data_IF_146373474123
#
_entry.id   IF_146373474123
#
_cell.length_a   1.000
_cell.length_b   1.000
_cell.length_c   1.000
_cell.angle_alpha   90.00
_cell.angle_beta   90.00
_cell.angle_gamma   90.00
#
_symmetry.space_group_name_H-M   'P 1'
#
loop_
_entity.id
_entity.type
_entity.pdbx_description
1 polymer ?
#
# COMPACT_ATOMS: atom_id res chain seq x y z
N UNK A 1 11.66 -11.56 26.10
CA UNK A 1 11.10 -11.24 25.17
C UNK A 1 9.81 -12.25 25.08
N UNK A 2 8.87 -13.01 25.67
CA UNK A 2 7.79 -13.76 25.31
C UNK A 2 7.26 -13.71 24.00
N UNK A 3 7.53 -14.45 22.81
CA UNK A 3 6.62 -14.28 21.59
C UNK A 3 5.63 -15.26 21.25
N UNK A 4 4.89 -15.03 20.99
CA UNK A 4 3.73 -16.28 20.32
C UNK A 4 3.76 -16.18 18.72
N UNK A 5 3.55 -16.91 18.11
CA UNK A 5 3.29 -17.14 16.74
C UNK A 5 1.54 -16.93 16.26
N UNK A 6 0.89 -16.53 15.79
CA UNK A 6 -0.52 -16.26 15.45
C UNK A 6 -0.94 -16.39 14.02
N UNK A 7 -1.14 -17.14 13.34
CA UNK A 7 -1.86 -18.04 12.13
C UNK A 7 -3.41 -17.62 12.01
N UNK A 8 -4.03 -17.01 11.55
CA UNK A 8 -5.59 -16.73 10.95
C UNK A 8 -5.75 -17.84 9.84
N UNK A 9 -6.65 -18.76 9.67
CA UNK A 9 -6.83 -19.94 9.10
C UNK A 9 -8.15 -19.60 8.92
N UNK A 10 -8.79 -20.51 7.22
CA UNK A 10 -10.15 -20.36 6.66
C UNK A 10 -10.12 -21.20 5.82
N UNK A 11 -10.11 -22.37 5.49
CA UNK A 11 -9.98 -23.55 4.81
C UNK A 11 -8.84 -23.51 3.74
N UNK A 12 -7.11 -23.82 5.09
CA UNK A 12 -6.56 -23.80 4.15
C UNK A 12 -6.12 -25.41 4.86
N UNK A 13 -6.01 -26.14 4.69
CA UNK A 13 -6.07 -27.67 5.48
C UNK A 13 -4.79 -28.43 4.45
N UNK A 14 -4.61 -27.77 3.13
CA UNK A 14 -3.51 -28.56 2.35
C UNK A 14 -2.31 -27.68 2.74
N UNK A 15 -2.19 -26.72 3.13
CA UNK A 15 -0.97 -25.72 3.74
C UNK A 15 -0.74 -25.53 5.27
N UNK A 16 -1.58 -25.25 5.90
CA UNK A 16 -1.57 -25.27 7.59
C UNK A 16 -1.01 -26.25 8.27
N UNK A 17 -0.49 -27.65 7.90
CA UNK A 17 0.40 -28.67 8.78
C UNK A 17 1.52 -27.66 8.54
N UNK A 18 1.73 -27.76 7.41
CA UNK A 18 3.10 -27.59 6.38
C UNK A 18 4.08 -25.72 7.35
N UNK A 19 3.04 -25.06 7.65
CA UNK A 19 3.68 -23.55 7.98
C UNK A 19 3.67 -23.79 9.84
N UNK A 20 2.54 -24.46 10.04
CA UNK A 20 2.86 -24.89 11.86
C UNK A 20 3.82 -25.56 11.63
N UNK A 21 4.39 -26.79 11.03
CA UNK A 21 5.59 -27.07 11.54
C UNK A 21 7.03 -26.25 11.31
N UNK A 22 6.85 -25.39 10.41
CA UNK A 22 7.90 -24.76 10.42
C UNK A 22 7.62 -23.55 10.98
N UNK A 23 7.05 -23.30 11.12
CA UNK A 23 6.84 -22.19 11.98
C UNK A 23 7.02 -22.18 14.04
N UNK A 24 6.70 -23.41 14.32
CA UNK A 24 6.93 -23.92 15.37
C UNK A 24 8.46 -24.18 16.02
N UNK A 25 9.51 -24.35 15.13
CA UNK A 25 10.84 -24.01 15.94
C UNK A 25 10.90 -23.30 16.17
N UNK A 26 9.93 -21.97 15.96
CA UNK A 26 10.80 -20.80 16.34
C UNK A 26 9.68 -19.91 17.78
N UNK A 27 8.89 -20.92 17.78
CA UNK A 27 8.48 -20.34 19.10
C UNK A 27 6.82 -21.26 19.44
N UNK A 28 5.93 -20.60 20.49
CA UNK A 28 4.37 -21.53 20.49
C UNK A 28 3.94 -20.81 19.04
N UNK A 29 2.85 -21.95 19.01
CA UNK A 29 2.00 -21.49 17.31
C UNK A 29 0.52 -20.84 17.58
N UNK A 30 -0.10 -20.37 17.82
CA UNK A 30 -1.51 -20.19 18.08
C UNK A 30 -1.88 -20.00 16.78
N UNK A 31 -3.18 -21.38 16.40
CA UNK A 31 -3.63 -20.54 14.95
C UNK A 31 -5.39 -20.60 15.58
N UNK A 32 -5.56 -19.45 14.78
CA UNK A 32 -7.07 -19.01 14.88
C UNK A 32 -7.93 -19.37 13.61
N UNK A 33 -8.62 -20.79 14.22
CA UNK A 33 -9.12 -21.28 12.62
C UNK A 33 -10.82 -20.34 12.51
N UNK A 34 -10.95 -19.63 11.67
CA UNK A 34 -12.00 -18.46 11.30
C UNK A 34 -13.12 -19.23 10.87
N UNK A 35 -13.88 -21.15 11.47
CA UNK A 35 -14.56 -21.65 10.96
C UNK A 35 -14.79 -22.36 9.81
N UNK A 36 -13.43 -22.71 10.06
CA UNK A 36 -13.09 -23.55 8.28
C UNK A 36 -13.83 -25.13 8.32
N UNK A 37 -14.76 -25.67 7.12
CA UNK A 37 -14.99 -26.91 6.73
C UNK A 37 -14.41 -27.87 6.05
N UNK A 38 -13.10 -27.72 5.69
CA UNK A 38 -12.07 -28.33 5.22
C UNK A 38 -11.29 -28.83 6.11
N UNK A 39 -11.25 -29.21 7.68
CA UNK A 39 -10.69 -30.06 8.78
C UNK A 39 -8.93 -28.97 9.18
N UNK A 40 -9.02 -27.63 8.37
CA UNK A 40 -7.71 -26.93 8.97
C UNK A 40 -7.56 -27.02 10.43
N UNK A 41 -8.23 -26.40 11.12
CA UNK A 41 -8.42 -26.35 12.47
C UNK A 41 -7.33 -28.04 12.99
N UNK A 42 -7.90 -28.82 12.39
CA UNK A 42 -7.55 -30.83 12.93
C UNK A 42 -6.13 -30.92 12.60
N UNK A 43 -6.28 -30.27 11.40
CA UNK A 43 -4.70 -30.49 10.57
C UNK A 43 -3.93 -29.34 11.54
N UNK A 44 -4.12 -28.26 11.91
CA UNK A 44 -3.12 -27.46 12.82
C UNK A 44 -2.75 -27.83 13.87
N UNK A 45 -3.51 -28.46 14.68
CA UNK A 45 -3.39 -29.38 15.74
C UNK A 45 -2.87 -30.56 15.93
N UNK A 46 -2.83 -31.27 14.70
CA UNK A 46 -2.10 -31.98 14.23
C UNK A 46 -0.59 -31.95 14.21
N UNK A 47 -0.48 -31.03 13.19
CA UNK A 47 0.95 -30.20 13.46
C UNK A 47 1.73 -29.83 14.31
N UNK A 48 1.03 -29.59 15.58
CA UNK A 48 1.21 -28.97 16.90
C UNK A 48 1.48 -27.84 17.44
N UNK A 49 -0.02 -27.22 17.03
CA UNK A 49 -0.50 -26.21 17.09
C UNK A 49 -1.16 -25.98 18.22
N UNK A 50 -1.46 -24.97 19.08
CA UNK A 50 -2.22 -24.70 19.98
C UNK A 50 -3.92 -23.77 18.87
N UNK A 51 -5.28 -24.44 19.27
CA UNK A 51 -6.10 -23.71 17.99
C UNK A 51 -7.33 -23.18 19.28
N UNK A 52 -7.65 -22.12 18.79
CA UNK A 52 -8.59 -21.21 19.07
C UNK A 52 -9.70 -21.36 17.94
N UNK A 53 -10.65 -21.95 17.74
CA UNK A 53 -11.87 -21.81 16.84
C UNK A 53 -12.74 -20.89 17.22
N UNK A 54 -13.29 -20.19 15.86
CA UNK A 54 -14.80 -19.39 15.95
C UNK A 54 -15.93 -20.39 15.29
N UNK A 55 -16.94 -20.10 15.76
CA UNK A 55 -18.22 -20.41 15.83
C UNK A 55 -18.37 -20.82 14.88
N UNK A 56 -18.19 -19.68 13.71
CA UNK A 56 -18.56 -18.82 12.24
C UNK A 56 -17.67 -17.96 11.99
N UNK A 57 -17.44 -17.84 10.71
CA UNK A 57 -16.11 -17.21 9.89
C UNK A 57 -16.55 -15.64 10.33
N UNK A 58 -15.35 -15.01 10.77
CA UNK A 58 -15.54 -13.80 11.25
C UNK A 58 -14.95 -12.71 10.40
N UNK A 59 -14.14 -13.53 10.12
CA UNK A 59 -12.97 -12.77 8.82
C UNK A 59 -11.35 -12.45 9.41
N UNK A 60 -10.67 -12.30 8.70
CA UNK A 60 -8.93 -12.70 9.37
C UNK A 60 -9.02 -11.27 10.42
N UNK A 61 -9.11 -9.94 10.19
CA UNK A 61 -8.89 -9.38 11.00
C UNK A 61 -9.27 -9.10 12.42
N UNK A 62 -10.37 -10.48 12.46
CA UNK A 62 -10.89 -10.68 13.71
C UNK A 62 -10.32 -12.07 14.16
N UNK A 63 -9.48 -12.87 13.40
CA UNK A 63 -9.25 -14.13 13.84
C UNK A 63 -7.53 -13.48 14.58
N UNK A 64 -6.94 -12.25 13.28
CA UNK A 64 -5.78 -11.83 14.15
C UNK A 64 -5.98 -11.34 15.85
N UNK A 65 -7.06 -10.63 15.72
CA UNK A 65 -7.81 -10.12 16.82
C UNK A 65 -7.67 -10.99 17.77
N UNK A 66 -8.32 -11.44 17.87
CA UNK A 66 -8.67 -13.03 18.71
C UNK A 66 -7.62 -13.99 19.35
N UNK A 67 -6.50 -13.97 18.54
CA UNK A 67 -4.93 -14.24 18.25
C UNK A 67 -4.21 -13.74 19.41
N UNK A 68 -4.16 -12.46 19.47
CA UNK A 68 -3.70 -11.02 19.68
C UNK A 68 -3.73 -11.36 20.86
N UNK A 69 -5.72 -11.16 21.57
CA UNK A 69 -6.00 -11.49 22.57
C UNK A 69 -5.55 -12.59 23.34
N UNK A 70 -5.83 -13.59 23.05
CA UNK A 70 -5.45 -14.67 23.71
C UNK A 70 -3.73 -15.23 24.09
N UNK A 71 -2.61 -14.43 22.80
CA UNK A 71 -1.23 -14.48 23.13
C UNK A 71 -1.30 -13.93 24.52
N UNK A 72 -1.90 -12.75 24.80
CA UNK A 72 -1.42 -11.86 25.41
C UNK A 72 -2.27 -12.03 27.68
N UNK A 73 -3.32 -13.14 27.26
CA UNK A 73 -3.50 -13.73 28.21
C UNK A 73 -2.83 -14.37 28.53
N UNK A 74 -1.79 -15.61 27.80
CA UNK A 74 -0.60 -16.11 27.79
C UNK A 74 0.94 -15.41 28.44
N UNK A 75 0.24 -14.20 28.20
CA UNK A 75 2.04 -13.44 28.75
C UNK A 75 2.67 -13.49 27.94
N UNK A 76 2.48 -12.92 26.32
CA UNK A 76 2.79 -12.59 25.07
C UNK A 76 3.43 -11.56 25.20
N UNK A 77 4.67 -10.69 25.05
CA UNK A 77 4.69 -9.38 25.09
C UNK A 77 5.15 -9.11 23.71
N UNK A 78 5.33 -10.10 22.85
CA UNK A 78 5.01 -10.06 21.08
C UNK A 78 4.16 -11.07 20.52
N UNK A 79 3.65 -10.70 19.65
CA UNK A 79 3.06 -11.44 18.41
C UNK A 79 3.36 -11.75 17.19
N UNK A 80 4.13 -12.43 16.45
CA UNK A 80 4.37 -12.80 15.23
C UNK A 80 3.31 -13.33 14.65
N UNK A 81 2.94 -12.41 13.09
CA UNK A 81 1.78 -12.67 12.12
C UNK A 81 1.88 -13.33 10.81
N UNK A 82 1.72 -14.77 10.53
CA UNK A 82 2.08 -15.10 9.28
C UNK A 82 0.56 -15.30 8.42
N UNK A 83 0.48 -15.71 7.29
CA UNK A 83 -0.87 -16.53 6.54
C UNK A 83 -0.41 -17.89 6.92
N UNK A 84 -1.78 -18.83 6.95
CA UNK A 84 -1.74 -20.13 7.05
C UNK A 84 -1.99 -20.89 5.54
N UNK A 85 -1.22 -20.01 4.07
CA UNK A 85 -0.85 -20.12 2.80
C UNK A 85 0.10 -20.64 2.24
N UNK A 86 0.81 -20.48 2.96
CA UNK A 86 2.28 -20.44 2.97
C UNK A 86 3.24 -19.82 2.08
N UNK A 87 2.50 -18.58 1.72
CA UNK A 87 3.21 -17.44 1.07
C UNK A 87 4.49 -16.64 1.71
N UNK A 88 4.50 -17.35 3.18
CA UNK A 88 5.60 -16.36 3.78
C UNK A 88 6.78 -17.62 4.58
N UNK A 89 7.66 -17.20 4.70
CA UNK A 89 8.74 -18.17 4.85
C UNK A 89 9.05 -18.01 6.40
N UNK A 90 8.48 -19.36 7.13
CA UNK A 90 8.86 -19.03 8.57
C UNK A 90 10.53 -18.91 9.02
N UNK A 91 11.24 -19.55 8.42
CA UNK A 91 12.89 -19.00 8.20
C UNK A 91 12.84 -17.34 8.35
N UNK A 92 12.50 -16.64 8.37
CA UNK A 92 12.41 -15.15 8.66
C UNK A 92 12.06 -14.63 9.95
N UNK A 93 11.40 -15.58 10.81
CA UNK A 93 10.98 -15.04 12.36
C UNK A 93 11.59 -14.62 13.16
N UNK A 94 13.04 -15.02 12.91
CA UNK A 94 13.90 -14.68 14.40
C UNK A 94 14.47 -13.62 13.76
N UNK A 95 14.66 -13.31 12.44
CA UNK A 95 15.37 -11.49 12.06
C UNK A 95 14.07 -10.89 12.17
N UNK A 96 12.54 -10.97 12.24
CA UNK A 96 11.88 -9.99 12.41
C UNK A 96 11.67 -9.78 13.80
N UNK A 97 12.13 -10.75 14.92
CA UNK A 97 11.86 -10.64 15.91
C UNK A 97 13.08 -9.93 16.88
N UNK A 98 14.30 -9.93 16.51
CA UNK A 98 15.80 -9.55 16.74
C UNK A 98 15.43 -7.91 16.33
N UNK A 99 14.89 -7.68 14.97
CA UNK A 99 14.48 -5.99 14.69
C UNK A 99 13.08 -5.54 15.48
N UNK A 100 12.56 -6.37 16.54
CA UNK A 100 11.36 -6.01 17.60
C UNK A 100 11.91 -6.06 19.01
N UNK A 101 13.17 -6.48 19.15
CA UNK A 101 14.15 -6.15 20.20
C UNK A 101 14.64 -5.00 20.18
N UNK A 102 15.21 -4.61 18.96
CA UNK A 102 15.70 -3.23 18.91
C UNK A 102 14.82 -2.41 18.84
N UNK A 103 13.57 -2.56 18.52
CA UNK A 103 12.77 -0.98 17.94
C UNK A 103 11.64 -1.68 19.15
N UNK A 104 11.37 -1.16 19.72
CA UNK A 104 10.09 -1.67 21.39
C UNK A 104 8.99 -0.71 20.58
N UNK A 105 9.14 0.14 20.17
CA UNK A 105 7.73 1.20 19.48
C UNK A 105 7.48 0.99 17.95
N UNK A 106 7.97 -0.27 17.19
CA UNK A 106 7.42 -0.56 15.88
C UNK A 106 7.18 -1.12 15.70
N UNK A 107 6.28 -1.08 14.46
CA UNK A 107 5.64 -2.87 13.94
C UNK A 107 6.94 -3.08 13.09
N UNK A 108 6.96 -4.18 13.52
CA UNK A 108 8.24 -4.83 11.90
C UNK A 108 7.28 -5.83 11.13
N UNK A 109 7.49 -5.02 9.95
CA UNK A 109 6.73 -6.32 8.34
C UNK A 109 7.65 -6.59 7.63
N UNK A 110 7.47 -8.27 7.34
CA UNK A 110 8.11 -8.53 6.59
C UNK A 110 7.69 -8.41 5.01
N UNK A 111 8.92 -7.62 4.33
CA UNK A 111 8.82 -7.06 2.66
C UNK A 111 9.04 -7.74 2.09
N UNK A 112 8.41 -8.30 1.12
CA UNK A 112 8.06 -8.97 0.44
C UNK A 112 8.63 -8.42 -1.53
N UNK A 113 8.95 -7.39 -1.37
CA UNK A 113 9.54 -6.38 -2.32
C UNK A 113 11.11 -6.53 -2.00
N UNK A 114 11.41 -6.45 -1.10
CA UNK A 114 12.98 -6.43 -1.02
C UNK A 114 13.75 -8.04 -0.62
N UNK A 115 12.51 -8.52 -0.80
CA UNK A 115 13.53 -10.09 -0.35
C UNK A 115 13.52 -10.76 -1.48
N UNK A 116 14.04 -12.45 -1.84
CA UNK A 116 14.39 -12.99 -2.90
C UNK A 116 13.00 -13.47 -3.08
N UNK A 117 13.19 -13.62 -4.59
CA UNK A 117 11.73 -14.08 -5.32
C UNK A 117 11.14 -13.23 -5.94
N UNK A 118 10.01 -13.72 -7.05
CA UNK A 118 9.27 -12.80 -7.83
C UNK A 118 7.71 -12.47 -7.67
N UNK A 119 7.28 -11.61 -7.14
CA UNK A 119 6.19 -11.37 -7.40
C UNK A 119 5.50 -11.06 -9.02
N UNK A 120 4.24 -11.22 -9.49
CA UNK A 120 3.73 -10.86 -10.61
C UNK A 120 3.58 -9.41 -10.66
N UNK A 121 4.05 -8.25 -11.90
CA UNK A 121 4.42 -6.93 -11.91
C UNK A 121 2.40 -6.94 -12.02
N UNK A 122 2.07 -7.20 -12.15
CA UNK A 122 0.35 -6.09 -11.30
C UNK A 122 -0.05 -6.39 -9.73
N UNK A 123 0.90 -7.70 -9.25
CA UNK A 123 0.85 -7.57 -8.28
C UNK A 123 1.32 -6.76 -7.03
N UNK A 124 2.84 -6.69 -7.97
CA UNK A 124 3.96 -6.09 -7.16
C UNK A 124 3.46 -4.42 -7.03
N UNK A 125 2.71 -4.01 -8.30
CA UNK A 125 2.52 -2.56 -9.05
C UNK A 125 1.08 -2.28 -7.99
N UNK A 126 0.38 -2.66 -7.91
CA UNK A 126 -0.75 -2.55 -6.96
C UNK A 126 -0.16 -2.27 -5.45
N UNK A 127 0.26 -3.40 -5.02
CA UNK A 127 1.16 -3.20 -3.70
C UNK A 127 1.68 -1.74 -3.58
N UNK A 128 2.46 -1.70 -4.50
CA UNK A 128 3.00 -0.09 -4.59
C UNK A 128 2.62 1.56 -4.41
N UNK A 129 1.29 1.23 -5.17
CA UNK A 129 0.20 2.18 -5.22
C UNK A 129 -0.57 2.11 -3.94
N UNK A 130 -0.73 1.00 -3.28
CA UNK A 130 -1.39 1.28 -1.58
C UNK A 130 -0.55 1.64 -0.73
N UNK A 131 1.06 1.42 -1.08
CA UNK A 131 1.30 1.64 -0.26
C UNK A 131 1.86 3.31 -0.25
N UNK A 132 1.97 3.52 -1.32
CA UNK A 132 2.33 5.33 -1.72
C UNK A 132 1.28 5.75 -1.14
N UNK A 133 -0.06 5.38 -1.21
CA UNK A 133 -0.84 6.53 -0.64
C UNK A 133 -1.10 6.07 1.13
N UNK A 134 -0.86 4.81 1.66
CA UNK A 134 -0.53 5.05 2.98
C UNK A 134 0.57 5.68 3.51
N UNK A 135 1.77 6.21 2.88
CA UNK A 135 2.63 6.62 3.09
C UNK A 135 2.46 8.05 3.26
N UNK A 136 1.93 8.74 2.08
CA UNK A 136 1.28 10.24 1.68
C UNK A 136 0.48 10.10 2.64
N UNK A 137 -0.34 9.82 3.51
CA UNK A 137 -1.07 9.97 4.43
C UNK A 137 -1.14 9.76 6.00
N UNK A 138 -0.10 9.10 5.92
CA UNK A 138 0.46 9.02 7.52
C UNK A 138 1.92 9.18 7.88
N UNK A 139 2.28 9.96 6.76
CA UNK A 139 3.70 10.25 6.97
C UNK A 139 4.30 8.58 7.05
N UNK A 140 4.28 7.60 7.00
CA UNK A 140 4.98 6.69 7.06
C UNK A 140 5.93 6.14 5.26
N UNK A 141 7.30 5.60 5.85
CA UNK A 141 7.95 5.05 4.54
C UNK A 141 8.04 3.46 4.40
N UNK A 142 6.92 2.91 3.98
CA UNK A 142 6.63 1.66 3.99
C UNK A 142 6.38 1.23 2.45
N UNK A 143 7.17 -0.20 2.62
CA UNK A 143 7.11 -0.77 0.76
C UNK A 143 6.22 -1.45 0.58
N UNK A 144 6.14 -2.88 1.52
CA UNK A 144 4.59 -3.05 1.69
C UNK A 144 4.18 -3.56 2.52
N UNK A 145 3.04 -2.38 2.89
CA UNK A 145 1.65 -2.05 3.32
C UNK A 145 1.27 -3.13 3.83
N UNK A 146 0.71 -4.31 2.80
CA UNK A 146 -0.23 -5.47 2.67
C UNK A 146 0.33 -6.72 3.07
N UNK A 147 1.73 -6.68 3.45
CA UNK A 147 2.51 -7.70 4.48
C UNK A 147 1.27 -8.77 5.06
N UNK A 148 1.11 -9.59 5.54
CA UNK A 148 0.31 -9.99 6.92
C UNK A 148 1.16 -10.71 7.79
N UNK A 149 3.00 -10.82 6.96
CA UNK A 149 4.17 -11.70 8.04
C UNK A 149 4.52 -10.38 8.79
N UNK A 150 4.34 -9.60 10.40
CA UNK A 150 4.69 -9.02 10.75
C UNK A 150 4.75 -9.52 12.09
N UNK A 151 5.75 -8.43 13.09
CA UNK A 151 5.94 -8.07 14.61
C UNK A 151 4.99 -7.52 15.24
N UNK A 152 4.20 -7.86 16.08
CA UNK A 152 3.88 -6.62 16.65
C UNK A 152 4.20 -6.34 18.30
N UNK A 153 4.26 -5.34 19.04
CA UNK A 153 4.62 -5.73 20.41
C UNK A 153 2.52 -5.59 21.22
N UNK A 154 2.71 -6.23 21.82
CA UNK A 154 0.72 -6.79 22.07
C UNK A 154 0.88 -5.21 23.12
N UNK A 155 1.33 -4.35 23.22
CA UNK A 155 1.53 -2.62 23.68
C UNK A 155 0.36 -1.89 22.48
N UNK A 156 0.83 -1.93 21.58
CA UNK A 156 0.66 -1.41 20.80
C UNK A 156 -1.52 -1.65 20.83
N UNK A 157 -1.89 -2.80 21.17
CA UNK A 157 -2.91 -2.77 21.10
C UNK A 157 -3.56 -2.41 21.96
N UNK A 158 -3.31 -1.74 23.17
CA UNK A 158 -3.69 -0.93 24.03
C UNK A 158 -4.44 0.52 23.96
N UNK A 159 -3.14 1.19 22.58
CA UNK A 159 -3.30 2.40 22.08
C UNK A 159 -4.20 2.65 20.77
N UNK A 160 -3.96 1.36 19.98
CA UNK A 160 -4.63 1.77 18.72
C UNK A 160 -5.82 0.59 18.53
N UNK A 161 -7.06 0.96 17.96
CA UNK A 161 -7.96 0.24 17.86
C UNK A 161 -8.42 0.24 15.95
N UNK A 162 -8.79 -0.75 15.62
CA UNK A 162 -8.51 -1.01 14.11
C UNK A 162 -10.47 -1.35 14.14
N UNK A 163 -11.03 -0.46 12.98
CA UNK A 163 -12.53 -0.95 13.00
C UNK A 163 -12.99 -1.48 11.73
N UNK A 164 -11.93 -1.88 10.31
CA UNK A 164 -12.09 -2.55 9.09
C UNK A 164 -11.47 -3.86 9.26
N UNK A 165 -12.35 -4.46 8.69
CA UNK A 165 -12.12 -6.15 8.40
C UNK A 165 -10.98 -6.39 7.10
N UNK A 166 -10.97 -7.92 6.69
CA UNK A 166 -10.67 -8.47 5.83
C UNK A 166 -9.03 -7.53 5.37
N UNK A 167 -8.68 -7.21 3.89
CA UNK A 167 -7.73 -7.00 3.96
C UNK A 167 -7.37 -4.80 4.03
N UNK A 168 -8.35 -4.24 4.31
CA UNK A 168 -8.13 -2.98 4.94
C UNK A 168 -7.73 -2.99 6.58
N UNK A 169 -7.47 -3.36 7.10
CA UNK A 169 -6.84 -4.22 8.38
C UNK A 169 -5.53 -3.96 8.11
N UNK A 170 -4.61 -4.52 7.63
CA UNK A 170 -2.98 -4.47 7.39
C UNK A 170 -3.01 -2.94 7.11
N UNK A 171 -3.53 -2.23 6.63
CA UNK A 171 -3.07 -1.02 6.06
C UNK A 171 -3.69 -0.16 7.32
N UNK A 172 -4.73 -0.40 8.00
CA UNK A 172 -5.27 0.56 8.93
C UNK A 172 -4.79 0.43 10.39
N UNK A 173 -3.83 -0.77 10.36
CA UNK A 173 -3.13 -1.16 11.84
C UNK A 173 -1.84 -0.24 11.79
N UNK A 174 -1.11 -0.23 10.75
CA UNK A 174 -0.18 0.80 10.13
C UNK A 174 -0.53 2.24 10.51
N UNK A 175 -1.54 2.52 10.08
CA UNK A 175 -1.57 4.22 9.73
C UNK A 175 -2.18 4.70 11.12
N UNK A 176 -2.90 3.42 11.97
CA UNK A 176 -3.62 3.61 13.49
C UNK A 176 -2.16 3.93 14.52
N UNK A 177 -1.21 2.95 14.14
CA UNK A 177 0.23 2.56 14.93
C UNK A 177 0.76 4.22 14.76
N UNK A 178 1.12 5.22 13.29
CA UNK A 178 1.77 5.74 13.14
C UNK A 178 1.27 7.19 13.74
N UNK A 179 -0.35 7.49 13.75
CA UNK A 179 -0.76 8.18 14.38
C UNK A 179 -1.06 8.47 15.88
N UNK A 180 -0.39 7.25 16.75
CA UNK A 180 -0.04 7.21 18.18
C UNK A 180 1.46 7.18 18.54
N UNK A 181 2.51 7.91 17.44
CA UNK A 181 3.84 7.78 17.53
C UNK A 181 4.59 6.36 17.11
N UNK A 182 4.24 5.52 17.07
CA UNK A 182 5.13 3.82 16.51
C UNK A 182 5.60 4.24 15.29
N UNK A 183 6.28 3.63 15.31
CA UNK A 183 7.23 3.40 13.66
C UNK A 183 7.19 2.15 13.02
N UNK A 184 7.78 2.35 11.88
CA UNK A 184 7.72 1.10 10.79
C UNK A 184 8.68 0.33 10.31
N UNK A 185 9.13 -0.64 10.70
CA UNK A 185 10.45 -1.15 10.25
C UNK A 185 10.12 -1.95 9.26
N UNK A 186 10.75 -2.23 8.13
CA UNK A 186 10.56 -3.44 7.29
C UNK A 186 12.01 -4.40 7.30
N UNK A 187 11.60 -5.76 6.85
CA UNK A 187 12.78 -7.11 6.36
C UNK A 187 12.43 -7.40 5.30
N UNK A 188 13.54 -7.25 4.53
CA UNK A 188 13.27 -8.34 3.49
C UNK A 188 13.05 -9.76 3.88
N UNK A 189 11.95 -9.96 3.16
CA UNK A 189 11.15 -11.45 3.20
C UNK A 189 11.26 -12.24 1.88
N UNK A 190 11.03 -13.82 1.65
CA UNK A 190 11.07 -14.22 0.83
C UNK A 190 9.78 -14.26 0.17
N UNK A 191 9.47 -14.04 -0.89
CA UNK A 191 8.30 -13.94 -1.54
C UNK A 191 8.03 -15.62 -2.51
N UNK A 192 7.51 -16.33 -1.72
CA UNK A 192 6.96 -17.59 -1.87
C UNK A 192 5.77 -17.53 -2.54
N UNK A 193 5.63 -18.03 -4.02
CA UNK A 193 4.87 -17.92 -4.99
C UNK A 193 3.38 -18.91 -4.52
N UNK A 194 2.71 -18.93 -4.76
CA UNK A 194 1.23 -19.98 -4.20
C UNK A 194 0.95 -21.00 -5.35
N UNK A 195 1.34 -22.44 -4.83
CA UNK A 195 1.14 -23.31 -5.78
C UNK A 195 -0.59 -23.60 -5.95
N UNK A 196 -0.48 -23.11 -7.29
CA UNK A 196 -1.83 -23.78 -7.96
C UNK A 196 -3.33 -23.42 -7.35
N UNK A 197 -2.93 -23.19 -6.00
CA UNK A 197 -4.40 -22.61 -5.41
C UNK A 197 -4.99 -21.11 -5.87
N UNK A 198 -5.99 -21.04 -5.89
CA UNK A 198 -6.63 -19.18 -6.33
C UNK A 198 -6.42 -18.66 -5.21
N UNK A 199 -5.68 -17.51 -5.16
CA UNK A 199 -5.94 -16.55 -4.48
C UNK A 199 -7.35 -16.23 -3.52
N UNK A 200 -7.19 -15.87 -2.44
CA UNK A 200 -8.72 -15.29 -1.62
C UNK A 200 -8.73 -13.82 -2.04
N UNK A 201 -7.58 -13.28 -2.63
CA UNK A 201 -7.61 -11.87 -2.57
C UNK A 201 -8.42 -11.47 -3.99
N UNK A 202 -9.64 -10.74 -3.76
CA UNK A 202 -10.33 -10.28 -5.01
C UNK A 202 -9.79 -9.07 -5.58
N UNK A 203 -9.33 -8.92 -6.60
CA UNK A 203 -8.59 -7.74 -6.85
C UNK A 203 -9.52 -6.84 -7.11
N UNK A 204 -10.38 -6.52 -7.75
CA UNK A 204 -11.37 -5.68 -7.91
C UNK A 204 -12.33 -5.64 -6.41
N UNK A 205 -12.94 -6.62 -5.70
CA UNK A 205 -13.11 -6.07 -4.63
C UNK A 205 -12.89 -5.59 -3.30
N UNK A 206 -11.32 -6.32 -3.39
CA UNK A 206 -10.55 -6.05 -2.30
C UNK A 206 -9.45 -4.92 -2.53
N UNK A 207 -9.29 -4.43 -3.86
CA UNK A 207 -8.83 -3.56 -4.45
C UNK A 207 -9.03 -1.87 -4.08
N UNK A 208 -10.93 -2.73 -4.57
CA UNK A 208 -12.28 -0.96 -4.46
C UNK A 208 -12.05 -0.80 -2.46
N UNK A 209 -12.04 -1.57 -1.81
CA UNK A 209 -11.97 -1.47 -0.17
C UNK A 209 -10.70 -0.68 -0.14
N UNK A 210 -9.83 -1.15 -0.37
CA UNK A 210 -8.48 -0.49 0.36
C UNK A 210 -8.45 0.38 -0.82
N UNK A 211 -8.47 1.10 -1.66
CA UNK A 211 -8.58 2.14 -2.59
C UNK A 211 -9.57 3.31 -2.00
N UNK A 212 -11.26 2.78 -1.35
CA UNK A 212 -11.59 3.67 -0.89
C UNK A 212 -11.36 4.16 0.89
N UNK A 213 -10.99 3.15 1.23
CA UNK A 213 -10.33 3.91 2.60
C UNK A 213 -9.24 4.47 2.82
N UNK A 214 -8.42 4.11 1.69
CA UNK A 214 -6.97 5.20 1.62
C UNK A 214 -7.98 6.79 0.53
N UNK A 215 -8.99 6.78 0.09
CA UNK A 215 -9.60 7.72 -0.75
C UNK A 215 -9.77 8.69 0.58
N UNK A 216 -11.15 7.35 1.74
CA UNK A 216 -11.44 8.54 3.10
C UNK A 216 -10.52 8.80 3.58
N UNK A 217 -9.40 8.57 3.96
CA UNK A 217 -8.31 9.10 4.85
C UNK A 217 -7.93 10.55 3.89
N UNK A 218 -8.00 10.48 2.87
CA UNK A 218 -7.48 11.63 2.12
C UNK A 218 -8.40 12.97 2.04
N UNK A 219 -9.44 12.49 1.62
CA UNK A 219 -10.88 13.57 1.86
C UNK A 219 -10.48 14.42 3.33
N UNK A 220 -10.57 13.16 4.21
CA UNK A 220 -10.94 13.39 5.57
C UNK A 220 -9.40 14.35 6.16
N UNK A 221 -8.09 14.28 5.43
CA UNK A 221 -7.09 14.98 5.44
C UNK A 221 -7.67 16.47 4.91
N UNK A 222 -7.79 16.10 3.73
CA UNK A 222 -7.96 17.76 2.69
C UNK A 222 -9.40 18.25 3.34
N UNK A 223 -10.73 18.00 4.15
CA UNK A 223 -11.19 18.52 4.58
C UNK A 223 -10.95 19.16 5.49
N UNK A 224 -10.03 18.63 6.32
CA UNK A 224 -9.47 19.05 7.93
C UNK A 224 -8.45 20.55 7.12
N UNK A 225 -7.82 20.96 6.75
CA UNK A 225 -7.05 21.58 6.05
C UNK A 225 -8.00 22.60 5.38
N UNK A 226 -8.72 22.12 4.61
CA UNK A 226 -10.24 23.13 3.87
C UNK A 226 -10.76 23.85 4.94
N UNK A 227 -10.80 23.60 6.52
CA UNK A 227 -11.98 23.88 7.27
C UNK A 227 -10.74 24.53 8.24
N UNK A 228 -9.54 24.11 8.15
CA UNK A 228 -8.36 25.19 9.08
C UNK A 228 -8.29 26.16 8.43
N UNK A 229 -7.78 26.39 7.15
CA UNK A 229 -8.12 27.53 5.97
C UNK A 229 -9.00 28.35 5.87
N UNK A 230 -10.33 28.13 6.26
CA UNK A 230 -11.78 28.48 5.89
C UNK A 230 -11.98 29.21 7.27
N UNK A 231 -11.31 29.04 8.28
CA UNK A 231 -11.28 29.54 9.96
C UNK A 231 -10.30 30.69 9.60
N UNK A 232 -9.37 30.53 9.05
CA UNK A 232 -8.19 31.75 8.49
C UNK A 232 -8.58 32.17 7.47
N UNK A 233 -9.85 32.73 6.81
CA UNK A 233 -10.44 32.91 5.79
C UNK A 233 -9.82 34.68 5.49
N UNK A 234 -9.30 35.41 6.38
CA UNK A 234 -8.95 36.89 6.42
C UNK A 234 -7.06 36.86 6.44
N UNK A 235 -6.86 35.57 6.61
CA UNK A 235 -4.98 35.76 6.29
C UNK A 235 -4.19 34.93 5.39
N UNK A 236 -4.07 35.73 4.62
CA UNK A 236 -2.95 35.77 3.41
C UNK A 236 -3.23 34.35 2.78
N UNK A 237 -3.77 34.10 1.42
CA UNK A 237 -3.10 32.51 1.27
C UNK A 237 -1.52 32.39 1.19
N UNK A 238 -1.55 31.23 2.18
CA UNK A 238 0.01 31.55 2.48
C UNK A 238 0.71 30.15 1.40
N UNK A 239 1.96 30.75 0.60
CA UNK A 239 2.50 30.08 -0.30
C UNK A 239 2.86 28.81 0.33
N UNK A 240 3.49 28.97 1.55
CA UNK A 240 4.63 27.79 1.82
C UNK A 240 3.74 26.11 2.78
N UNK A 241 2.10 26.47 2.76
CA UNK A 241 1.25 25.56 3.31
C UNK A 241 1.14 24.54 1.72
N UNK A 242 0.97 25.08 0.50
CA UNK A 242 1.39 24.40 -0.88
C UNK A 242 2.45 24.32 -1.21
N UNK A 243 3.98 24.58 -0.46
CA UNK A 243 4.66 24.18 -0.88
C UNK A 243 5.03 22.92 0.27
N UNK A 244 4.64 22.92 1.58
CA UNK A 244 4.79 21.72 2.14
C UNK A 244 4.18 20.48 1.68
N UNK A 245 2.65 20.89 1.24
CA UNK A 245 2.16 19.10 0.93
C UNK A 245 2.58 18.73 -0.45
N UNK A 246 3.30 19.63 -1.08
CA UNK A 246 4.05 19.39 -2.15
C UNK A 246 5.00 18.41 -2.08
N UNK A 247 6.23 19.24 -0.64
CA UNK A 247 7.47 18.20 -0.31
C UNK A 247 6.83 16.89 0.47
N UNK A 248 5.46 17.09 0.68
CA UNK A 248 4.65 15.87 1.35
C UNK A 248 4.98 14.90 0.04
N UNK A 249 3.74 15.22 -0.74
CA UNK A 249 3.77 14.81 -1.92
C UNK A 249 5.02 13.41 -2.43
N UNK A 250 6.39 14.84 -2.58
CA UNK A 250 7.86 14.16 -2.72
C UNK A 250 8.54 12.85 -1.90
N UNK A 251 8.20 13.54 -0.64
CA UNK A 251 9.16 12.67 0.32
C UNK A 251 8.18 11.50 -0.04
N UNK A 252 6.84 11.23 -0.07
CA UNK A 252 6.16 9.65 -0.36
C UNK A 252 6.70 9.09 -1.46
N UNK A 253 7.01 9.86 -2.46
CA UNK A 253 7.68 9.61 -4.21
C UNK A 253 8.89 8.90 -3.61
N UNK A 254 9.61 9.87 -3.10
CA UNK A 254 10.90 9.37 -3.21
C UNK A 254 11.33 8.30 -2.38
N UNK A 255 10.44 7.32 -1.88
CA UNK A 255 10.85 6.24 -1.47
C UNK A 255 10.56 5.24 -2.75
N UNK A 256 9.86 5.42 -3.49
CA UNK A 256 9.86 4.30 -4.85
C UNK A 256 10.43 5.50 -5.97
N UNK A 257 11.38 6.29 -5.95
CA UNK A 257 11.75 7.45 -7.20
C UNK A 257 13.58 8.09 -6.86
N UNK A 258 14.18 7.58 -7.63
CA UNK A 258 15.73 8.11 -7.44
C UNK A 258 15.67 9.90 -7.89
N UNK A 259 14.45 9.97 -8.49
CA UNK A 259 14.73 11.75 -8.85
C UNK A 259 12.95 11.96 -8.38
N UNK A 260 12.51 12.87 -7.72
CA UNK A 260 11.38 13.25 -7.09
C UNK A 260 10.97 14.19 -8.20
N UNK A 261 11.83 14.57 -8.37
CA UNK A 261 11.57 16.27 -9.48
C UNK A 261 11.35 15.52 -10.93
N UNK A 262 11.85 14.57 -11.55
CA UNK A 262 11.60 13.86 -12.58
C UNK A 262 10.42 13.14 -12.45
N UNK A 263 9.88 12.51 -11.29
CA UNK A 263 8.33 12.13 -10.97
C UNK A 263 7.66 13.34 -11.20
N UNK A 264 7.74 14.02 -10.66
CA UNK A 264 6.51 15.55 -10.60
C UNK A 264 6.23 16.23 -12.32
N UNK A 265 8.02 16.16 -12.62
CA UNK A 265 7.60 16.55 -14.15
C UNK A 265 6.88 15.80 -14.99
N UNK A 266 7.04 14.63 -14.61
CA UNK A 266 6.56 13.46 -15.84
C UNK A 266 4.82 13.47 -15.17
N UNK A 267 4.41 13.43 -14.07
CA UNK A 267 3.08 13.43 -13.62
C UNK A 267 2.25 14.57 -14.20
N UNK A 268 2.52 15.69 -13.82
CA UNK A 268 2.01 16.49 -14.32
C UNK A 268 2.37 17.18 -15.87
N UNK A 269 3.19 16.64 -16.70
CA UNK A 269 3.20 16.22 -18.33
C UNK A 269 2.43 15.70 -18.55
N UNK A 270 2.43 14.55 -18.43
CA UNK A 270 1.31 13.31 -18.26
C UNK A 270 -0.59 14.19 -18.23
N UNK A 271 -0.66 14.69 -16.93
CA UNK A 271 -1.81 14.95 -16.58
C UNK A 271 -2.04 16.73 -17.33
N UNK A 272 -1.16 16.97 -17.90
CA UNK A 272 -1.85 17.91 -18.98
C UNK A 272 -1.76 17.57 -20.35
N UNK A 273 -1.17 16.59 -20.94
CA UNK A 273 -1.38 15.75 -21.88
C UNK A 273 -3.00 14.95 -21.85
N UNK A 274 -3.34 14.74 -21.17
CA UNK A 274 -4.65 14.22 -20.64
C UNK A 274 -5.90 15.24 -20.98
N UNK A 275 -5.70 16.18 -20.15
CA UNK A 275 -6.31 17.00 -20.11
C UNK A 275 -6.77 17.86 -21.70
N UNK A 276 -5.72 18.11 -22.15
CA UNK A 276 -5.58 18.38 -23.53
C UNK A 276 -6.24 17.76 -24.47
N UNK A 277 -5.89 16.49 -24.24
CA UNK A 277 -6.81 15.30 -25.36
C UNK A 277 -8.26 14.99 -25.00
N UNK A 278 -8.43 15.26 -24.05
CA UNK A 278 -10.12 15.50 -23.54
C UNK A 278 -10.71 16.39 -23.84
N UNK A 279 -9.95 17.83 -23.39
CA UNK A 279 -11.00 19.18 -24.17
C UNK A 279 -10.74 19.12 -25.48
N UNK A 280 -9.82 18.96 -26.37
CA UNK A 280 -9.74 18.61 -27.66
C UNK A 280 -10.90 17.45 -28.14
N UNK A 281 -11.24 16.71 -27.81
CA UNK A 281 -12.40 15.57 -27.94
C UNK A 281 -13.96 16.59 -27.53
N UNK A 282 -14.03 16.86 -26.56
CA UNK A 282 -14.98 17.65 -26.44
C UNK A 282 -15.58 18.69 -27.40
N UNK A 283 -14.11 19.71 -27.76
CA UNK A 283 -14.26 20.75 -28.90
C UNK A 283 -14.79 20.36 -30.39
N UNK A 284 -13.99 18.86 -30.17
CA UNK A 284 -14.33 18.43 -31.49
C UNK A 284 -16.16 17.72 -32.09
N UNK A 285 -16.42 17.09 -30.78
CA UNK A 285 -17.39 16.66 -30.94
C UNK A 285 -18.95 17.57 -30.65
N UNK A 286 -18.34 18.95 -30.16
CA UNK A 286 -19.17 20.30 -30.25
C UNK A 286 -19.65 20.72 -31.34
N UNK A 287 -18.15 20.89 -32.43
CA UNK A 287 -18.65 21.50 -33.42
C UNK A 287 -19.42 20.37 -34.55
N UNK A 288 -19.30 18.85 -34.73
CA UNK A 288 -20.33 18.06 -35.04
C UNK A 288 -21.21 18.05 -34.64
N UNK A 289 -21.69 18.63 -33.38
CA UNK A 289 -23.04 19.16 -33.18
C UNK A 289 -23.78 20.04 -33.04
N UNK A 290 -23.05 21.08 -33.65
CA UNK A 290 -23.61 22.40 -34.70
C UNK A 290 -22.95 23.86 -33.81
N UNK A 291 -22.74 24.65 -33.94
CA UNK A 291 -22.69 26.35 -33.67
C UNK A 291 -23.50 26.73 -32.14
N UNK A 292 -24.62 25.56 -31.94
CA UNK A 292 -25.26 25.87 -30.44
C UNK A 292 -24.97 25.17 -29.64
N UNK A 293 -24.45 23.66 -29.68
CA UNK A 293 -24.25 23.21 -28.62
C UNK A 293 -23.22 23.18 -28.41
N UNK A 294 -22.08 24.36 -29.27
CA UNK A 294 -20.93 24.33 -29.21
C UNK A 294 -20.55 26.26 -27.85
N UNK A 295 -21.76 26.60 -28.70
CA UNK A 295 -21.89 27.80 -27.09
C UNK A 295 -22.71 27.36 -26.15
N UNK A 296 -23.01 26.43 -26.11
CA UNK A 296 -23.88 25.70 -24.27
C UNK A 296 -22.65 25.53 -23.99
N UNK A 297 -22.12 24.68 -24.44
CA UNK A 297 -20.34 23.74 -23.75
C UNK A 297 -19.37 24.82 -23.53
N UNK A 298 -19.77 26.35 -24.22
CA UNK A 298 -18.69 27.08 -23.94
C UNK A 298 -19.44 28.25 -22.45
N UNK A 299 -20.65 28.06 -22.44
CA UNK A 299 -21.08 28.95 -20.98
C UNK A 299 -21.15 27.78 -20.21
N UNK A 300 -20.80 26.24 -20.17
CA UNK A 300 -21.20 25.42 -19.54
C UNK A 300 -19.38 25.67 -19.07
N UNK A 301 -18.46 25.83 -19.70
CA UNK A 301 -16.78 25.07 -19.04
C UNK A 301 -16.85 25.70 -17.81
N UNK A 302 -17.05 26.62 -17.44
CA UNK A 302 -16.61 27.53 -16.39
C UNK A 302 -17.02 26.49 -15.04
N UNK A 303 -18.00 25.72 -15.09
CA UNK A 303 -18.69 24.70 -14.16
C UNK A 303 -18.03 23.43 -14.51
N UNK A 304 -18.03 22.86 -15.82
CA UNK A 304 -17.44 21.64 -15.82
C UNK A 304 -15.80 21.36 -15.93
N UNK A 305 -15.23 22.20 -16.32
CA UNK A 305 -13.52 21.98 -16.59
C UNK A 305 -12.89 22.04 -14.63
N UNK A 306 -13.64 22.88 -13.99
CA UNK A 306 -13.24 22.03 -12.80
C UNK A 306 -13.34 20.52 -12.78
N UNK A 307 -14.58 19.94 -12.76
CA UNK A 307 -14.85 18.56 -12.34
C UNK A 307 -14.04 17.59 -13.79
N UNK A 308 -14.01 18.23 -14.86
CA UNK A 308 -13.35 17.23 -16.07
C UNK A 308 -11.75 17.58 -15.48
N UNK A 309 -10.93 17.85 -14.73
CA UNK A 309 -9.45 18.19 -14.54
C UNK A 309 -9.47 17.32 -13.58
N UNK A 310 -10.52 17.69 -12.16
CA UNK A 310 -10.63 16.74 -11.22
C UNK A 310 -10.96 14.75 -11.07
N UNK A 311 -11.66 14.75 -12.24
CA UNK A 311 -12.01 13.38 -13.37
C UNK A 311 -10.27 13.28 -13.92
N UNK A 312 -9.56 14.01 -14.61
CA UNK A 312 -8.69 13.62 -15.35
C UNK A 312 -7.68 13.27 -14.35
N UNK A 313 -7.23 14.33 -13.21
CA UNK A 313 -6.36 13.60 -12.39
C UNK A 313 -6.47 12.53 -11.74
N UNK A 314 -7.61 12.37 -11.11
CA UNK A 314 -7.98 11.25 -10.18
C UNK A 314 -8.30 10.14 -10.69
N UNK A 315 -8.94 10.17 -12.27
CA UNK A 315 -9.47 8.69 -12.59
C UNK A 315 -8.53 8.77 -13.95
N UNK A 316 -7.88 9.48 -14.49
CA UNK A 316 -7.29 8.84 -16.00
C UNK A 316 -5.76 8.95 -15.27
N UNK A 317 -5.44 10.01 -14.77
CA UNK A 317 -3.59 10.45 -14.61
C UNK A 317 -3.12 9.27 -13.45
N UNK A 318 -3.91 9.36 -12.53
CA UNK A 318 -3.31 8.57 -11.29
C UNK A 318 -3.01 6.73 -11.54
N UNK A 319 -3.92 6.11 -12.25
CA UNK A 319 -3.61 4.94 -12.44
C UNK A 319 -2.67 5.11 -13.97
N UNK A 320 -2.94 5.49 -14.48
CA UNK A 320 -2.09 5.48 -15.82
C UNK A 320 -1.07 6.05 -15.77
N UNK A 321 -0.21 7.05 -14.60
CA UNK A 321 0.73 7.70 -14.58
C UNK A 321 1.81 6.81 -13.22
N UNK A 322 0.78 6.64 -12.27
CA UNK A 322 1.80 6.20 -11.39
C UNK A 322 1.79 4.97 -12.07
N UNK A 323 0.88 4.11 -12.21
CA UNK A 323 1.41 2.73 -12.69
C UNK A 323 2.65 2.32 -13.61
N UNK A 324 2.70 3.31 -14.46
CA UNK A 324 3.31 2.89 -15.66
C UNK A 324 4.94 3.57 -15.15
N UNK A 325 5.00 4.76 -14.65
CA UNK A 325 5.73 5.73 -13.73
C UNK A 325 6.40 4.79 -12.53
N UNK A 326 5.62 4.18 -12.05
CA UNK A 326 6.57 2.97 -11.31
C UNK A 326 6.78 1.81 -12.07
N UNK A 327 6.43 1.31 -12.82
CA UNK A 327 6.92 0.62 -13.54
C UNK A 327 8.42 0.82 -14.30
N UNK A 328 8.20 2.27 -14.82
CA UNK A 328 9.81 3.07 -15.22
C UNK A 328 10.63 3.09 -14.52
N UNK A 329 10.80 3.30 -13.50
CA UNK A 329 11.46 3.91 -11.74
C UNK A 329 11.68 2.56 -11.51
N UNK A 330 11.14 1.80 -11.21
CA UNK A 330 11.01 0.57 -10.38
C UNK A 330 11.22 -1.21 -11.02
N UNK A 331 10.79 -1.10 -12.34
CA UNK A 331 10.01 -2.02 -12.88
C UNK A 331 10.97 -2.82 -13.59
N UNK A 332 12.27 -2.59 -13.80
CA UNK A 332 13.69 -3.24 -13.92
C UNK A 332 13.72 -4.44 -13.67
N UNK A 333 13.61 -5.65 -14.30
CA UNK A 333 14.37 -7.04 -13.97
C UNK A 333 15.48 -6.75 -13.59
N UNK A 334 15.20 -7.62 -11.89
CA UNK A 334 16.54 -7.20 -11.23
C UNK A 334 17.68 -8.03 -12.14
N UNK A 335 18.71 -7.26 -12.17
CA UNK A 335 19.63 -6.96 -13.29
C UNK A 335 19.48 -6.69 -14.50
N UNK A 336 18.54 -5.30 -15.28
CA UNK A 336 18.85 -4.48 -15.93
C UNK A 336 18.59 -2.88 -15.20
N UNK A 337 20.13 -2.71 -14.55
CA UNK A 337 20.14 -1.17 -14.22
C UNK A 337 19.67 -0.95 -15.79
N UNK A 338 19.11 0.52 -15.67
CA UNK A 338 18.74 1.38 -17.09
C UNK A 338 20.22 1.44 -17.38
N UNK A 339 20.79 1.77 -18.64
CA UNK A 339 21.79 2.02 -18.95
C UNK A 339 21.78 3.33 -18.44
N UNK A 340 22.89 4.17 -17.90
CA UNK A 340 23.06 5.34 -17.86
C UNK A 340 23.15 5.80 -19.00
N UNK A 341 22.21 6.86 -19.14
CA UNK A 341 21.95 7.81 -20.26
C UNK A 341 23.24 8.30 -20.62
N UNK A 342 24.44 8.29 -21.02
CA UNK A 342 25.25 9.61 -21.32
C UNK A 342 24.85 10.75 -20.77
N UNK A 343 25.17 11.45 -20.02
CA UNK A 343 24.94 12.88 -20.46
C UNK A 343 25.22 13.69 -21.44
N UNK A 344 23.53 13.58 -22.18
CA UNK A 344 23.65 14.29 -23.77
C UNK A 344 24.42 15.34 -23.99
N UNK A 345 25.44 15.02 -24.41
CA UNK A 345 26.40 16.36 -24.36
C UNK A 345 25.53 17.76 -25.56
N UNK A 346 25.77 18.17 -24.60
CA UNK A 346 24.88 19.99 -24.90
C UNK A 346 25.39 20.74 -25.70
N UNK A 347 26.66 20.27 -25.88
CA UNK A 347 27.60 20.85 -27.06
C UNK A 347 27.35 20.87 -28.19
N UNK A 348 27.08 19.03 -28.88
CA UNK A 348 26.61 18.76 -29.67
C UNK A 348 24.99 19.66 -30.60
N UNK A 349 24.29 19.80 -29.79
CA UNK A 349 23.26 20.49 -30.23
C UNK A 349 23.11 21.88 -30.83
N UNK A 350 24.35 22.51 -30.16
CA UNK A 350 24.88 23.82 -29.60
C UNK A 350 25.44 24.20 -31.11
N UNK A 351 26.29 22.91 -31.99
CA UNK A 351 27.09 23.04 -33.18
C UNK A 351 25.98 22.58 -34.32
N UNK A 352 24.84 22.46 -33.90
CA UNK A 352 23.99 22.08 -35.08
C UNK A 352 22.87 23.29 -35.36
N UNK A 353 23.14 23.98 -34.37
CA UNK A 353 22.52 25.71 -35.06
C UNK A 353 23.21 26.23 -35.45
N UNK A 354 24.30 26.12 -35.05
CA UNK A 354 25.34 27.31 -35.72
C UNK A 354 25.93 27.06 -37.33
N UNK A 355 25.45 25.84 -37.86
CA UNK A 355 25.58 25.79 -39.31
C UNK A 355 24.44 25.86 -40.31
N UNK A 356 23.23 26.48 -39.92
CA UNK A 356 22.20 26.84 -40.25
C UNK A 356 21.68 28.10 -40.14
N UNK A 357 22.88 29.41 -40.30
CA UNK A 357 23.04 30.24 -40.65
C UNK A 357 23.77 31.14 -41.55
#
# INVERSE_FOLDING_TARGET
>A
MTAVIVIPVFDEAATIGRVVAAARVHGPVLVVDDGSRDGSGAVAAAAGAEVLRHARRLGKAQALLSGIAAARRRGASVVVTLDGDGQHDPAAIPALLEAAGRAPRAVIVGNRLAGPGTLPATRRNAMRVASFFANWTSGLAVHDSQSGFRVYQVALFDEVRTRRGGFVFETEILLAAAARGWTVEEIGVAAIPRGGERSRFRPVRDGVAIGGFLAGRVIARWTREVRAVAGELFAVFEPDRLATRHAEILAAASIYADSPARWSAAFGAAAARRAAQRLSTIWRRGRERGLGAAAVAALAAPLTLPLLLLQTVAGDCLPDVITPLIDALYGGAPGSSPARDEPVDSRAAADAVAERS
#
